data_IF_042822360876
#
_entry.id   IF_042822360876
#
_cell.length_a   1.000
_cell.length_b   1.000
_cell.length_c   1.000
_cell.angle_alpha   90.00
_cell.angle_beta   90.00
_cell.angle_gamma   90.00
#
_symmetry.space_group_name_H-M   'P 1'
#
loop_
_entity.id
_entity.type
_entity.pdbx_description
1 polymer ?
#
# COMPACT_ATOMS: atom_id res chain seq x y z
N UNK A 1 -14.32 -14.19 -17.15
CA UNK A 1 -13.54 -14.83 -15.97
C UNK A 1 -13.17 -13.46 -15.21
N UNK A 2 -12.53 -12.59 -16.51
CA UNK A 2 -12.21 -10.87 -15.29
C UNK A 2 -13.33 -9.98 -15.01
N UNK A 3 -14.59 -10.15 -15.74
CA UNK A 3 -15.94 -9.46 -15.01
C UNK A 3 -16.11 -9.46 -13.82
N UNK A 4 -16.23 -11.13 -13.41
CA UNK A 4 -16.91 -11.53 -11.98
C UNK A 4 -15.52 -10.81 -11.13
N UNK A 5 -14.18 -10.85 -11.50
CA UNK A 5 -12.91 -9.76 -10.18
C UNK A 5 -12.98 -8.35 -10.36
N UNK A 6 -13.15 -8.13 -11.28
CA UNK A 6 -14.07 -6.41 -11.41
C UNK A 6 -15.36 -6.21 -10.51
N UNK A 7 -16.24 -7.37 -10.80
CA UNK A 7 -17.53 -7.16 -10.02
C UNK A 7 -17.22 -7.15 -8.24
N UNK A 8 -16.93 -8.35 -7.94
CA UNK A 8 -15.81 -8.30 -6.92
C UNK A 8 -15.28 -7.25 -6.02
N UNK A 9 -14.25 -6.61 -6.69
CA UNK A 9 -13.68 -5.50 -6.47
C UNK A 9 -14.50 -4.27 -6.27
N UNK A 10 -15.31 -3.96 -6.81
CA UNK A 10 -16.13 -3.10 -7.04
C UNK A 10 -16.89 -2.83 -5.84
N UNK A 11 -17.85 -3.95 -5.45
CA UNK A 11 -18.38 -4.34 -4.20
C UNK A 11 -17.62 -4.38 -3.45
N UNK A 12 -16.36 -4.44 -2.80
CA UNK A 12 -15.70 -4.85 -1.70
C UNK A 12 -15.14 -3.11 -1.85
N UNK A 13 -14.55 -2.09 -2.64
CA UNK A 13 -14.35 -0.95 -2.75
C UNK A 13 -15.96 -0.05 -2.08
N UNK A 14 -16.86 -0.48 -2.57
CA UNK A 14 -18.24 0.32 -2.18
C UNK A 14 -17.98 0.13 -0.46
N UNK A 15 -18.42 -0.91 -0.09
CA UNK A 15 -18.26 -1.37 1.21
C UNK A 15 -17.33 -0.60 1.91
N UNK A 16 -16.16 -0.62 1.43
CA UNK A 16 -15.18 -0.06 1.99
C UNK A 16 -15.14 1.54 2.26
N UNK A 17 -15.73 2.19 1.56
CA UNK A 17 -16.07 3.40 0.79
C UNK A 17 -17.27 3.97 1.87
N UNK A 18 -18.07 3.29 2.08
CA UNK A 18 -19.10 3.54 2.83
C UNK A 18 -18.70 3.36 4.81
N UNK A 19 -18.49 2.22 4.62
CA UNK A 19 -16.94 2.52 5.74
C UNK A 19 -16.58 3.36 6.67
N UNK A 20 -16.29 3.80 5.53
CA UNK A 20 -14.17 5.16 5.69
C UNK A 20 -15.99 6.24 6.10
N UNK A 21 -16.66 6.61 5.11
CA UNK A 21 -17.57 7.77 5.28
C UNK A 21 -18.66 7.54 6.60
N UNK A 22 -18.45 6.88 6.97
CA UNK A 22 -19.59 6.89 8.91
C UNK A 22 -18.04 7.36 9.65
N UNK A 23 -16.48 6.98 9.47
CA UNK A 23 -15.69 7.70 10.24
C UNK A 23 -15.39 9.02 10.45
N UNK A 24 -15.63 9.54 9.41
CA UNK A 24 -14.54 10.92 9.10
C UNK A 24 -16.16 12.04 9.42
N UNK A 25 -15.60 12.59 10.36
CA UNK A 25 -16.46 14.00 11.09
C UNK A 25 -16.13 15.09 10.54
N UNK A 26 -15.17 15.23 9.43
CA UNK A 26 -14.84 16.43 8.99
C UNK A 26 -14.06 16.34 7.67
N UNK A 27 -15.33 16.99 6.27
CA UNK A 27 -15.05 16.88 4.95
C UNK A 27 -13.57 17.17 4.66
N UNK A 28 -12.55 16.03 4.45
CA UNK A 28 -10.99 16.35 3.82
C UNK A 28 -11.00 16.53 2.13
N UNK A 29 -11.21 17.50 1.41
CA UNK A 29 -10.83 17.22 0.41
C UNK A 29 -9.53 16.64 -0.10
N UNK A 30 -9.37 15.89 -1.10
CA UNK A 30 -8.36 14.83 -1.50
C UNK A 30 -7.88 13.49 -0.20
N UNK A 31 -7.94 13.28 0.70
CA UNK A 31 -8.30 12.00 1.37
C UNK A 31 -8.24 10.46 0.61
N UNK A 32 -8.88 10.76 -0.60
CA UNK A 32 -8.75 9.76 -1.82
C UNK A 32 -7.55 9.64 -2.12
N UNK A 33 -7.01 10.80 -2.55
CA UNK A 33 -5.69 10.18 -3.28
C UNK A 33 -4.81 9.59 -2.80
N UNK A 34 -4.62 9.35 -0.84
CA UNK A 34 -2.92 8.80 -0.78
C UNK A 34 -3.72 7.21 -0.54
N UNK A 35 -4.81 6.90 -0.60
CA UNK A 35 -5.40 5.49 -1.17
C UNK A 35 -4.46 4.53 -2.21
N UNK A 36 -4.36 5.78 -3.27
CA UNK A 36 -4.06 5.04 -4.18
C UNK A 36 -2.53 4.86 -4.06
N UNK A 37 -1.77 5.80 -3.49
CA UNK A 37 -0.58 5.32 -3.43
C UNK A 37 0.07 4.57 -2.48
N UNK A 38 -0.62 4.21 -1.00
CA UNK A 38 -0.38 3.42 -0.18
C UNK A 38 -1.05 1.66 -1.31
N UNK A 39 -2.16 1.91 -1.41
CA UNK A 39 -1.95 0.52 -2.03
C UNK A 39 -0.90 -0.22 -3.57
N UNK A 40 -0.42 0.99 -4.14
CA UNK A 40 0.47 0.32 -5.01
C UNK A 40 1.72 0.44 -3.82
N UNK A 41 2.24 1.00 -2.88
CA UNK A 41 3.12 0.80 -2.00
C UNK A 41 2.99 -0.80 -1.60
N UNK A 42 1.61 -1.08 -1.05
CA UNK A 42 1.81 -2.27 -0.20
C UNK A 42 2.05 -3.35 -0.76
N UNK A 43 1.28 -3.35 -2.31
CA UNK A 43 1.44 -4.44 -3.19
C UNK A 43 2.81 -4.88 -3.68
N UNK A 44 4.01 -3.35 -3.72
CA UNK A 44 5.16 -3.70 -4.06
C UNK A 44 6.03 -4.33 -2.94
N UNK A 45 6.19 -3.67 -1.63
CA UNK A 45 6.60 -4.19 -0.25
C UNK A 45 6.04 -5.82 -0.22
N UNK A 46 4.62 -6.24 -0.75
CA UNK A 46 4.23 -7.34 -0.48
C UNK A 46 5.10 -8.45 -0.91
N UNK A 47 5.61 -7.66 -2.20
CA UNK A 47 6.42 -8.28 -3.40
C UNK A 47 7.66 -9.38 -2.82
N UNK A 48 8.24 -8.56 -1.73
CA UNK A 48 9.57 -8.57 -0.92
C UNK A 48 9.50 -9.99 -0.23
N UNK A 49 7.86 -10.27 -0.08
CA UNK A 49 8.08 -11.24 1.03
C UNK A 49 7.79 -12.84 0.21
N UNK A 50 7.40 -12.63 -0.97
CA UNK A 50 7.43 -13.72 -2.62
C UNK A 50 8.60 -14.14 -2.26
N UNK A 51 8.94 -15.74 -2.74
CA UNK A 51 10.42 -16.47 -3.00
C UNK A 51 10.33 -16.05 -4.31
N UNK A 52 9.53 -15.66 -5.08
CA UNK A 52 9.66 -15.54 -6.36
C UNK A 52 9.47 -14.06 -7.06
N UNK A 53 9.63 -13.42 -6.23
CA UNK A 53 9.31 -12.02 -6.02
C UNK A 53 8.21 -11.42 -7.43
N UNK A 54 7.21 -12.27 -6.83
CA UNK A 54 5.75 -12.15 -7.93
C UNK A 54 4.59 -11.29 -7.15
N UNK A 55 3.59 -10.57 -7.15
CA UNK A 55 2.85 -10.02 -6.60
C UNK A 55 2.03 -11.50 -6.01
N UNK A 56 1.60 -11.48 -4.82
CA UNK A 56 1.36 -12.78 -4.63
C UNK A 56 0.06 -12.15 -3.41
N UNK A 57 -1.22 -12.74 -3.49
CA UNK A 57 -2.68 -12.12 -2.42
C UNK A 57 -1.68 -11.79 -0.83
N UNK A 58 -1.07 -13.35 -0.08
CA UNK A 58 -0.18 -13.01 1.43
C UNK A 58 0.82 -12.29 1.50
N UNK A 59 1.50 -11.93 0.46
CA UNK A 59 2.56 -10.71 0.68
C UNK A 59 1.47 -9.44 0.22
N UNK A 60 0.90 -9.09 -0.46
CA UNK A 60 -0.05 -7.64 -0.29
C UNK A 60 -0.89 -7.66 1.22
N UNK A 61 -1.18 -8.93 1.65
CA UNK A 61 -1.77 -8.58 3.18
C UNK A 61 -0.73 -8.24 3.66
N UNK A 62 0.05 -8.41 3.99
CA UNK A 62 0.85 -7.94 4.87
C UNK A 62 1.80 -6.81 4.75
N UNK A 63 1.84 -6.26 3.28
CA UNK A 63 2.58 -5.07 3.14
C UNK A 63 1.67 -3.89 3.24
N UNK A 64 0.15 -4.36 3.19
CA UNK A 64 -1.06 -3.75 3.49
C UNK A 64 -1.41 -3.17 4.81
N UNK A 65 -0.87 -4.32 5.99
CA UNK A 65 -0.83 -3.98 7.43
C UNK A 65 0.30 -3.34 7.91
N UNK A 66 1.83 -3.67 7.09
CA UNK A 66 2.54 -2.76 7.31
C UNK A 66 2.28 -1.17 7.14
N UNK A 67 2.03 -0.75 5.59
CA UNK A 67 1.92 0.49 5.58
C UNK A 67 0.63 1.10 6.01
N UNK A 68 -0.49 0.52 6.74
CA UNK A 68 -1.66 0.59 7.55
C UNK A 68 -1.05 1.18 9.26
N UNK A 69 0.25 0.42 9.94
CA UNK A 69 0.36 0.23 10.62
C UNK A 69 1.58 1.58 10.77
N UNK A 70 2.16 1.89 9.74
CA UNK A 70 2.62 2.97 9.66
C UNK A 70 2.39 4.23 9.47
N UNK A 71 1.34 4.37 8.94
CA UNK A 71 0.25 5.47 8.19
C UNK A 71 -0.40 5.92 9.64
N UNK A 72 -0.77 5.17 11.00
CA UNK A 72 -1.36 5.29 12.18
C UNK A 72 -0.01 5.48 12.86
N UNK A 73 0.81 5.17 12.87
CA UNK A 73 2.34 5.36 13.73
C UNK A 73 2.60 6.95 13.32
N UNK A 74 2.91 7.38 12.08
CA UNK A 74 2.89 8.93 11.79
C UNK A 74 1.78 10.16 12.28
N UNK A 75 0.71 9.06 11.85
CA UNK A 75 -0.71 10.26 12.71
C UNK A 75 -0.72 10.28 14.17
N UNK A 76 -0.28 9.45 14.60
CA UNK A 76 0.07 9.36 16.27
C UNK A 76 1.04 10.32 16.87
N UNK A 77 2.26 10.37 16.09
CA UNK A 77 3.79 11.24 16.22
C UNK A 77 3.18 12.56 15.60
N UNK A 78 1.62 13.15 15.26
CA UNK A 78 1.30 14.29 14.80
C UNK A 78 1.67 15.21 13.83
N UNK A 79 2.15 14.10 12.63
CA UNK A 79 2.78 14.81 11.54
C UNK A 79 1.72 14.96 10.82
N UNK A 80 1.33 15.97 9.58
CA UNK A 80 -0.04 16.67 9.00
C UNK A 80 0.08 15.26 8.14
N UNK A 81 -1.28 14.92 7.42
CA UNK A 81 -1.76 14.14 6.38
C UNK A 81 -0.58 14.64 4.96
N UNK A 82 -0.15 16.06 4.56
CA UNK A 82 0.40 15.81 3.03
C UNK A 82 1.78 15.36 3.21
N UNK A 83 2.25 15.60 5.09
CA UNK A 83 4.03 14.96 4.83
C UNK A 83 3.94 13.46 4.71
N UNK A 84 3.19 12.79 5.32
CA UNK A 84 2.64 11.25 5.66
C UNK A 84 2.53 11.03 4.09
N UNK A 85 2.16 11.35 3.15
CA UNK A 85 1.77 10.63 1.58
C UNK A 85 3.00 11.02 0.98
N UNK A 86 4.08 12.32 1.34
CA UNK A 86 5.41 12.31 0.54
C UNK A 86 6.16 11.49 1.33
N UNK A 87 5.98 10.87 2.84
CA UNK A 87 6.74 10.23 3.19
C UNK A 87 6.53 8.62 3.30
N UNK A 88 5.55 8.40 2.45
CA UNK A 88 4.71 6.76 2.06
C UNK A 88 5.41 7.24 0.59
N UNK A 89 5.41 8.02 -0.13
CA UNK A 89 5.98 8.13 -1.29
C UNK A 89 7.61 7.51 -1.65
N UNK A 90 8.49 7.92 -0.88
CA UNK A 90 9.85 7.80 -0.75
C UNK A 90 9.54 6.47 -0.34
N UNK A 91 9.35 5.90 1.24
CA UNK A 91 8.93 4.62 1.95
C UNK A 91 9.21 3.75 0.20
N UNK A 92 8.27 4.02 -0.51
CA UNK A 92 7.71 2.92 -1.78
C UNK A 92 9.52 3.30 -2.58
N UNK A 93 9.60 4.18 -2.78
CA UNK A 93 10.76 4.42 -3.62
C UNK A 93 12.03 3.55 -2.61
N UNK A 94 12.33 4.00 -1.92
CA UNK A 94 13.85 3.30 -0.90
C UNK A 94 13.16 1.99 -0.97
N UNK A 95 12.04 0.95 -0.80
CA UNK A 95 11.80 -0.14 -0.51
C UNK A 95 12.18 -0.48 -2.19
N UNK A 96 10.98 -0.10 -3.12
CA UNK A 96 11.53 -0.83 -4.06
C UNK A 96 13.40 -0.85 -4.65
N UNK A 97 13.88 0.70 -4.74
CA UNK A 97 15.28 0.48 -4.48
C UNK A 97 16.32 -0.44 -3.93
N UNK A 98 15.92 -0.89 -3.33
CA UNK A 98 16.55 -2.13 -2.07
C UNK A 98 16.18 -3.05 -2.35
N UNK A 99 15.04 -3.40 -2.94
CA UNK A 99 13.94 -5.08 -3.81
C UNK A 99 14.95 -4.80 -5.17
N UNK A 100 15.26 -3.88 -5.85
CA UNK A 100 15.95 -3.90 -7.02
C UNK A 100 17.52 -4.57 -7.02
N UNK A 101 18.02 -3.25 -6.04
CA UNK A 101 19.52 -3.76 -5.62
C UNK A 101 19.85 -5.23 -5.14
N UNK A 102 18.83 -5.40 -4.17
CA UNK A 102 19.02 -7.21 -3.98
C UNK A 102 19.03 -8.37 -4.74
N UNK A 103 17.93 -8.12 -5.71
CA UNK A 103 17.59 -8.88 -7.25
C UNK A 103 19.20 -8.80 -8.08
N UNK A 104 19.75 -7.17 -8.05
CA UNK A 104 21.42 -7.47 -9.00
C UNK A 104 22.84 -7.73 -8.02
N UNK A 105 22.13 -8.29 -6.78
CA UNK A 105 23.29 -9.03 -6.26
C UNK A 105 23.13 -10.69 -5.85
N UNK A 106 21.74 -10.43 -6.40
CA UNK A 106 21.66 -12.50 -6.15
C UNK A 106 21.47 -12.94 -7.40
N UNK A 107 21.87 -12.42 -8.43
CA UNK A 107 22.17 -12.87 -10.46
C UNK A 107 23.86 -13.44 -10.51
N UNK A 108 24.42 -12.87 -9.53
CA UNK A 108 25.88 -13.76 -9.80
C UNK A 108 26.07 -15.06 -9.51
N UNK A 109 25.34 -15.50 -8.72
CA UNK A 109 25.32 -16.88 -7.76
C UNK A 109 25.04 -18.03 -8.21
N UNK A 110 24.13 -17.91 -9.84
CA UNK A 110 23.48 -19.00 -10.46
C UNK A 110 24.96 -18.94 -11.51
#
# INVERSE_FOLDING_TARGET
MAVWVFLGSALACAVAGILLSSTVNAYVPMSGNAYLINAIGAVFIGTTLSRQGRPNIVGTLLGVLFINVIANGLLLIGWNFYWQQVATGVLIFVVLAFSFASRHLLGHAA
#
